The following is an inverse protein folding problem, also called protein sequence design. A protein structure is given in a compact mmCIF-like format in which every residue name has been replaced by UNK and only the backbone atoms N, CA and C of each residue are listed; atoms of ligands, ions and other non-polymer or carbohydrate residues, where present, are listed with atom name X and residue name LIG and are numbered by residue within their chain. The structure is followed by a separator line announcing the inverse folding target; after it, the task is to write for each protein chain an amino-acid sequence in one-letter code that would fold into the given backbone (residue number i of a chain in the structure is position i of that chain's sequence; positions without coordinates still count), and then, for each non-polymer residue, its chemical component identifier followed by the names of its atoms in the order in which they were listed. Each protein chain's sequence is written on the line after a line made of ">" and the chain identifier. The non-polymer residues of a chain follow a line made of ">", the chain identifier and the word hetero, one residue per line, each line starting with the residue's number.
data_IF_020034401335
#
_entry.id   IF_020034401335
#
_cell.length_a   1.000
_cell.length_b   1.000
_cell.length_c   1.000
_cell.angle_alpha   90.00
_cell.angle_beta   90.00
_cell.angle_gamma   90.00
#
_symmetry.space_group_name_H-M   'P 1'
#
loop_
_entity.id
_entity.type
_entity.pdbx_description
1 polymer ?
#
# COMPACT_ATOMS: atom_id res chain seq x y z
N UNK A 1 28.31 -22.30 -10.12
CA UNK A 1 27.72 -21.39 -9.39
C UNK A 1 26.26 -21.03 -10.15
N UNK A 2 24.96 -20.82 -9.37
CA UNK A 2 24.00 -21.10 -10.46
C UNK A 2 23.50 -19.63 -11.07
N UNK A 3 24.43 -18.25 -10.58
CA UNK A 3 24.15 -17.31 -11.01
C UNK A 3 25.57 -16.89 -11.68
N UNK A 4 26.47 -17.12 -11.93
CA UNK A 4 27.48 -16.53 -12.03
C UNK A 4 27.59 -16.07 -13.49
N UNK A 5 27.57 -14.85 -13.90
CA UNK A 5 27.77 -14.34 -15.07
C UNK A 5 25.97 -14.03 -15.86
N UNK A 6 25.30 -14.21 -15.06
CA UNK A 6 23.85 -14.02 -15.33
C UNK A 6 23.66 -13.11 -14.73
N UNK A 7 22.46 -11.87 -15.30
CA UNK A 7 21.67 -10.68 -14.65
C UNK A 7 20.74 -11.04 -13.82
N UNK A 8 20.65 -11.63 -12.85
CA UNK A 8 19.70 -12.54 -12.11
C UNK A 8 20.24 -13.23 -11.10
N UNK A 9 20.07 -13.57 -9.69
CA UNK A 9 20.05 -14.49 -9.02
C UNK A 9 19.14 -15.46 -8.96
N UNK A 10 19.72 -16.54 -8.61
CA UNK A 10 18.80 -17.65 -8.93
C UNK A 10 19.26 -19.08 -7.88
N UNK A 11 18.27 -19.40 -7.28
CA UNK A 11 18.18 -20.63 -6.23
C UNK A 11 18.85 -21.73 -7.16
N UNK A 12 19.62 -22.92 -6.07
CA UNK A 12 19.72 -24.22 -6.75
C UNK A 12 18.32 -24.81 -6.70
N UNK A 13 18.23 -25.72 -7.63
CA UNK A 13 17.21 -26.40 -8.07
C UNK A 13 16.40 -27.22 -6.80
N UNK A 14 17.48 -27.94 -5.36
CA UNK A 14 16.47 -28.40 -4.56
C UNK A 14 16.46 -27.29 -3.70
N UNK A 15 16.64 -26.16 -3.77
CA UNK A 15 16.62 -24.78 -2.95
C UNK A 15 15.08 -24.54 -3.14
N UNK A 16 15.26 -24.00 -4.80
CA UNK A 16 13.81 -23.80 -6.11
C UNK A 16 12.62 -24.63 -5.24
N UNK A 17 12.60 -26.03 -5.19
CA UNK A 17 11.90 -26.86 -4.71
C UNK A 17 11.38 -26.75 -3.65
N UNK A 18 11.75 -26.82 -2.53
CA UNK A 18 11.64 -26.51 -1.26
C UNK A 18 10.75 -25.20 -0.81
N UNK A 19 11.20 -24.38 -1.76
CA UNK A 19 10.53 -22.66 -1.52
C UNK A 19 9.28 -22.84 -2.01
N UNK A 20 8.97 -23.36 -2.93
CA UNK A 20 7.88 -23.46 -3.95
C UNK A 20 6.74 -24.02 -3.30
N UNK A 21 7.53 -25.68 -2.56
CA UNK A 21 6.34 -26.29 -1.88
C UNK A 21 5.73 -25.38 -0.06
N UNK A 22 6.95 -24.85 0.27
CA UNK A 22 7.02 -23.57 1.37
C UNK A 22 5.75 -22.72 0.65
N UNK A 23 5.74 -22.51 -0.24
CA UNK A 23 4.89 -21.00 -0.61
C UNK A 23 3.63 -21.65 -0.85
N UNK A 24 3.68 -22.56 -1.48
CA UNK A 24 2.26 -23.01 -1.93
C UNK A 24 1.04 -23.79 -0.61
N UNK A 25 2.21 -24.25 0.45
CA UNK A 25 1.78 -24.14 2.27
C UNK A 25 1.09 -23.56 3.09
N UNK A 26 2.09 -22.22 2.73
CA UNK A 26 1.36 -20.76 2.85
C UNK A 26 0.01 -20.13 2.28
N UNK A 27 0.26 -20.42 1.24
CA UNK A 27 -0.97 -20.04 0.26
C UNK A 27 -2.13 -20.63 0.51
N UNK A 28 -2.23 -22.16 0.59
CA UNK A 28 -3.05 -22.76 1.30
C UNK A 28 -3.86 -22.65 2.50
N UNK A 29 -3.07 -22.31 3.49
CA UNK A 29 -3.31 -22.26 4.78
C UNK A 29 -3.54 -21.15 5.49
N UNK A 30 -2.51 -20.02 5.09
CA UNK A 30 -2.55 -18.55 5.31
C UNK A 30 -3.15 -17.70 4.93
N UNK A 31 -2.72 -17.48 3.68
CA UNK A 31 -2.99 -16.94 2.24
C UNK A 31 -4.32 -16.26 1.46
N UNK A 32 -5.00 -17.62 1.54
CA UNK A 32 -6.18 -17.95 1.24
C UNK A 32 -7.31 -18.29 2.19
N UNK A 33 -7.08 -17.70 3.38
CA UNK A 33 -8.33 -17.81 4.58
C UNK A 33 -9.29 -17.24 4.39
N UNK A 34 -10.53 -17.63 3.80
CA UNK A 34 -11.34 -16.39 3.84
C UNK A 34 -11.54 -15.35 5.02
N UNK A 35 -11.70 -15.64 6.24
CA UNK A 35 -11.41 -15.06 7.04
C UNK A 35 -10.72 -13.53 7.02
N UNK A 36 -9.55 -13.67 6.33
CA UNK A 36 -8.87 -12.52 6.16
C UNK A 36 -9.20 -11.52 4.66
N UNK A 37 -9.95 -12.64 4.00
CA UNK A 37 -10.30 -11.60 2.77
C UNK A 37 -11.72 -10.62 2.74
N UNK A 38 -12.27 -10.99 4.44
CA UNK A 38 -13.54 -10.28 4.02
C UNK A 38 -13.49 -8.57 4.66
N UNK A 39 -11.96 -8.54 4.83
CA UNK A 39 -11.85 -7.04 4.84
C UNK A 39 -10.67 -6.58 3.81
N UNK A 40 -10.96 -7.23 2.44
CA UNK A 40 -10.37 -6.86 1.41
C UNK A 40 -11.33 -5.69 0.66
N UNK A 41 -12.56 -5.80 1.05
CA UNK A 41 -13.55 -5.35 0.04
C UNK A 41 -13.07 -3.83 0.58
N UNK A 42 -13.60 -3.55 2.01
CA UNK A 42 -13.40 -2.22 2.54
C UNK A 42 -12.27 -1.58 2.59
N UNK A 43 -10.93 -2.50 2.21
CA UNK A 43 -9.52 -1.84 1.91
C UNK A 43 -9.36 -0.72 0.57
N UNK A 44 -10.43 -1.40 -0.20
CA UNK A 44 -10.20 -1.13 -1.61
C UNK A 44 -10.95 0.23 -1.49
N UNK A 45 -12.25 -0.03 -0.83
CA UNK A 45 -12.73 1.44 -0.40
C UNK A 45 -12.33 2.59 -0.11
N UNK A 46 -11.74 2.25 1.10
CA UNK A 46 -10.62 3.23 1.21
C UNK A 46 -9.73 3.78 1.06
N UNK A 47 -8.96 3.14 -0.23
CA UNK A 47 -7.89 3.38 -0.95
C UNK A 47 -8.59 4.27 -2.07
N UNK A 48 -9.61 4.01 -2.96
CA UNK A 48 -10.29 4.97 -3.33
C UNK A 48 -11.10 6.05 -2.93
N UNK A 49 -11.36 6.50 -1.91
CA UNK A 49 -12.05 7.40 -1.25
C UNK A 49 -10.86 8.36 -0.90
N UNK A 50 -9.50 7.82 -0.26
CA UNK A 50 -8.56 8.51 -0.01
C UNK A 50 -8.24 9.00 -1.09
N UNK A 51 -7.84 8.45 -2.18
CA UNK A 51 -7.20 8.64 -3.21
C UNK A 51 -7.75 10.18 -3.83
N UNK A 52 -9.20 10.07 -3.97
CA UNK A 52 -10.44 10.84 -4.26
C UNK A 52 -10.19 11.85 -3.63
N UNK A 53 -10.00 12.08 -2.28
CA UNK A 53 -9.89 13.23 -1.35
C UNK A 53 -8.73 13.99 -1.06
N UNK A 54 -7.33 13.53 -1.29
CA UNK A 54 -6.54 14.01 -1.58
C UNK A 54 -5.89 14.72 -2.86
N UNK A 55 -6.93 14.15 -3.70
CA UNK A 55 -6.79 14.35 -5.60
C UNK A 55 -7.45 16.10 -5.46
N UNK A 56 -8.64 15.35 -4.69
CA UNK A 56 -9.54 16.92 -4.96
C UNK A 56 -8.90 18.27 -4.01
N UNK A 57 -8.02 17.74 -2.94
CA UNK A 57 -7.61 18.58 -2.06
C UNK A 57 -6.70 19.47 -2.75
N UNK A 58 -5.54 18.38 -3.48
CA UNK A 58 -4.62 19.47 -4.54
C UNK A 58 -5.03 19.83 -5.96
N UNK A 59 -5.77 19.60 -6.47
CA UNK A 59 -6.87 20.72 -7.40
C UNK A 59 -7.31 22.05 -6.92
N UNK A 60 -8.11 22.06 -5.51
CA UNK A 60 -8.64 22.91 -5.29
C UNK A 60 -7.45 24.04 -4.20
N UNK A 61 -6.21 24.08 -4.37
CA UNK A 61 -4.99 24.11 -4.03
C UNK A 61 -5.98 24.36 -1.96
N UNK A 62 -6.27 23.13 -1.39
CA UNK A 62 -6.34 23.41 -0.27
C UNK A 62 -5.12 23.12 0.72
N UNK A 63 -4.40 23.98 1.16
CA UNK A 63 -3.18 23.96 2.32
C UNK A 63 -3.50 23.42 3.21
N UNK A 64 -5.13 23.63 3.88
CA UNK A 64 -5.35 22.99 5.04
C UNK A 64 -5.19 21.82 5.36
N UNK A 65 -5.41 21.07 3.90
CA UNK A 65 -5.24 19.19 3.60
C UNK A 65 -4.31 19.07 4.58
N UNK A 66 -3.65 17.86 5.21
CA UNK A 66 -2.94 17.25 5.58
C UNK A 66 -1.63 16.52 4.69
N UNK A 67 -2.33 16.22 3.03
CA UNK A 67 -1.69 16.19 1.98
C UNK A 67 -0.50 17.29 1.92
N UNK A 68 -0.79 18.57 1.95
CA UNK A 68 0.08 19.43 2.26
C UNK A 68 1.06 19.81 3.15
N UNK A 69 0.36 19.86 4.56
CA UNK A 69 0.74 19.78 5.58
C UNK A 69 1.90 18.97 6.45
N UNK A 70 1.81 17.61 5.89
CA UNK A 70 2.26 16.09 6.63
C UNK A 70 3.44 15.95 5.52
N UNK A 71 3.06 16.13 4.30
CA UNK A 71 3.88 15.62 2.70
C UNK A 71 4.58 16.35 2.54
N UNK A 72 3.63 17.54 1.89
CA UNK A 72 4.54 18.00 0.87
C UNK A 72 5.16 19.15 1.98
N UNK A 73 4.88 19.30 2.75
CA UNK A 73 5.70 20.19 3.76
C UNK A 73 7.01 19.53 3.84
N UNK A 74 8.03 20.29 3.12
CA UNK A 74 9.41 19.76 3.22
C UNK A 74 9.81 19.31 2.41
N UNK A 75 9.04 18.97 1.43
CA UNK A 75 9.45 18.31 0.22
C UNK A 75 9.88 19.94 -0.82
N UNK A 76 10.38 19.55 -1.77
CA UNK A 76 11.36 20.34 -2.82
C UNK A 76 10.57 20.77 -3.98
N UNK A 77 10.65 21.84 -4.37
CA UNK A 77 10.32 22.80 -5.43
C UNK A 77 10.42 22.05 -6.63
N UNK A 78 11.25 21.85 -7.09
CA UNK A 78 11.17 20.36 -7.72
C UNK A 78 10.45 19.18 -7.71
N UNK A 79 10.00 18.89 -6.95
CA UNK A 79 9.17 17.55 -6.52
C UNK A 79 7.88 18.05 -6.73
N UNK A 80 7.34 19.36 -6.54
CA UNK A 80 6.25 20.05 -6.38
C UNK A 80 5.64 20.09 -8.02
N UNK A 81 6.67 21.14 -8.78
CA UNK A 81 6.74 21.34 -10.00
C UNK A 81 6.44 19.95 -10.88
N UNK A 82 7.24 19.14 -10.96
CA UNK A 82 7.38 18.15 -12.00
C UNK A 82 6.45 16.75 -11.71
N UNK A 83 5.50 16.99 -10.48
CA UNK A 83 5.07 15.57 -10.17
C UNK A 83 3.56 16.25 -10.75
N UNK A 84 2.87 15.11 -10.91
CA UNK A 84 1.12 15.06 -11.47
C UNK A 84 0.14 15.14 -10.08
N UNK A 85 -0.62 15.86 -10.05
CA UNK A 85 -1.48 15.64 -8.91
C UNK A 85 -1.97 14.29 -8.49
N UNK A 86 -2.30 13.78 -9.34
CA UNK A 86 -1.98 11.76 -8.99
C UNK A 86 -0.96 11.20 -8.09
N UNK A 87 -0.41 11.79 -9.27
CA UNK A 87 1.33 11.31 -8.81
C UNK A 87 1.62 11.45 -7.16
N UNK A 88 0.95 12.54 -6.75
CA UNK A 88 1.66 12.93 -5.45
C UNK A 88 0.51 12.36 -4.53
N UNK A 89 -0.37 11.88 -4.88
CA UNK A 89 -1.02 11.40 -3.87
C UNK A 89 -0.85 9.75 -4.03
N UNK A 90 -0.31 9.49 -5.57
CA UNK A 90 -0.12 7.75 -4.86
C UNK A 90 1.05 8.18 -4.09
N UNK A 91 2.33 8.63 -4.60
CA UNK A 91 3.50 8.31 -3.43
C UNK A 91 3.23 8.88 -1.84
N UNK A 92 2.34 9.67 -1.67
CA UNK A 92 1.66 9.73 -0.28
C UNK A 92 0.85 9.02 0.27
N UNK A 93 0.12 8.17 -0.10
CA UNK A 93 -0.81 7.02 0.23
C UNK A 93 0.33 6.03 0.47
N UNK A 94 1.18 5.50 -0.64
CA UNK A 94 1.72 4.72 -0.26
C UNK A 94 3.05 4.68 0.83
N UNK A 95 3.40 5.97 1.18
CA UNK A 95 3.87 5.87 2.56
C UNK A 95 3.47 6.10 3.23
N UNK A 96 2.44 5.21 3.71
CA UNK A 96 1.32 5.53 4.99
C UNK A 96 1.79 4.20 5.74
N UNK A 97 1.99 4.27 6.65
CA UNK A 97 1.93 3.30 7.69
C UNK A 97 -0.42 2.48 7.62
N UNK A 98 -0.17 1.21 8.12
CA UNK A 98 -1.79 0.83 8.23
C UNK A 98 -2.58 1.38 9.16
N UNK A 99 -1.93 1.71 10.35
CA UNK A 99 -2.81 2.75 11.28
C UNK A 99 -2.85 4.03 10.70
N UNK A 100 -1.81 4.23 9.97
CA UNK A 100 -2.16 5.98 9.64
C UNK A 100 -3.46 6.55 8.54
N UNK A 101 -3.27 4.62 7.76
CA UNK A 101 -4.25 4.86 6.86
C UNK A 101 -5.20 4.76 7.15
N UNK A 102 -5.42 3.53 8.23
CA UNK A 102 -6.69 3.35 8.39
C UNK A 102 -7.47 4.83 9.43
N UNK A 103 -6.84 5.66 10.10
CA UNK A 103 -7.49 6.56 10.76
C UNK A 103 -7.67 7.70 9.88
N UNK A 104 -7.18 7.55 8.93
CA UNK A 104 -8.11 8.67 7.66
C UNK A 104 -9.06 8.25 7.11
N UNK A 105 -9.30 7.00 6.90
CA UNK A 105 -10.82 6.30 6.68
C UNK A 105 -11.65 7.78 7.32
N UNK A 106 -12.87 7.60 6.73
CA UNK A 106 -13.97 7.21 6.85
C UNK A 106 -14.59 6.70 7.96
N UNK A 107 -15.32 7.36 9.18
CA UNK A 107 -16.04 6.18 10.20
C UNK A 107 -16.38 4.68 9.74
N UNK A 108 -17.50 4.85 8.69
CA UNK A 108 -18.03 3.94 8.52
C UNK A 108 -17.06 2.92 7.50
N UNK A 109 -15.74 3.30 6.66
CA UNK A 109 -15.26 2.48 6.13
C UNK A 109 -14.03 1.61 7.15
N UNK A 110 -13.77 2.10 8.39
CA UNK A 110 -12.76 1.61 9.11
C UNK A 110 -13.09 0.22 9.03
N UNK A 111 -12.38 -0.45 8.79
CA UNK A 111 -12.53 -2.25 9.37
C UNK A 111 -12.74 -2.35 10.96
N UNK A 112 -13.37 -3.18 10.90
CA UNK A 112 -13.97 -3.50 12.96
C UNK A 112 -12.60 -4.56 13.46
N UNK A 113 -11.91 -4.55 14.80
CA UNK A 113 -11.08 -5.29 15.15
C UNK A 113 -11.48 -6.64 15.29
N UNK A 114 -10.70 -7.33 14.64
CA UNK A 114 -11.09 -8.98 14.78
C UNK A 114 -10.38 -9.26 16.49
N UNK A 115 -11.30 -9.19 17.05
CA UNK A 115 -11.13 -9.87 18.67
C UNK A 115 -11.03 -11.76 18.39
N UNK A 116 -9.88 -11.87 18.46
CA UNK A 116 -9.03 -13.25 18.57
C UNK A 116 -9.14 -13.94 17.36
N UNK A 117 -8.58 -14.64 16.43
CA UNK A 117 -7.85 -14.98 15.40
C UNK A 117 -6.97 -16.64 16.11
#
# INVERSE_FOLDING_TARGET
>A
SNSMDQPFIGFSEQVSSALKKLKTFNYKHIYKNPVIKNHLSSIKDIFTFLFEKYLTALEKGDEQSIIFTDFLNGMSDGYRNNQSNPEIVRDYVSGMTDSYFIRQAPDHLKPTSIENV
#
